data_IF_999037203458
#
_entry.id   IF_999037203458
#
_cell.length_a   1.000
_cell.length_b   1.000
_cell.length_c   1.000
_cell.angle_alpha   90.00
_cell.angle_beta   90.00
_cell.angle_gamma   90.00
#
_symmetry.space_group_name_H-M   'P 1'
#
loop_
_entity.id
_entity.type
_entity.pdbx_description
1 polymer ?
#
# COMPACT_ATOMS: atom_id res chain seq x y z
N UNK A 1 -18.71 0.15 4.63
CA UNK A 1 -18.31 0.95 4.90
C UNK A 1 -19.19 2.70 5.45
N UNK A 2 -19.38 3.08 6.44
CA UNK A 2 -20.45 4.47 6.54
C UNK A 2 -19.87 5.74 6.76
N UNK A 3 -20.03 7.11 6.05
CA UNK A 3 -19.22 8.01 6.92
C UNK A 3 -20.15 9.02 7.16
N UNK A 4 -19.90 9.79 8.63
CA UNK A 4 -20.70 10.49 9.06
C UNK A 4 -19.77 12.03 9.13
N UNK A 5 -20.14 12.96 8.90
CA UNK A 5 -19.69 14.23 9.08
C UNK A 5 -20.32 15.07 10.26
N UNK A 6 -21.13 14.80 11.14
CA UNK A 6 -21.60 15.08 12.28
C UNK A 6 -21.31 13.87 13.46
N UNK A 7 -20.42 13.88 14.56
CA UNK A 7 -20.52 12.87 15.40
C UNK A 7 -21.48 13.52 16.66
N UNK A 8 -22.78 13.32 16.76
CA UNK A 8 -23.11 13.08 18.40
C UNK A 8 -24.30 11.80 18.33
N UNK A 9 -24.85 11.82 19.45
CA UNK A 9 -25.20 10.67 20.17
C UNK A 9 -26.62 10.03 19.35
N UNK A 10 -27.47 11.10 18.40
CA UNK A 10 -28.44 10.85 17.91
C UNK A 10 -28.03 10.45 16.41
N UNK A 11 -27.41 11.08 15.56
CA UNK A 11 -26.18 10.81 14.01
C UNK A 11 -25.60 9.20 14.57
N UNK A 12 -25.35 8.96 15.65
CA UNK A 12 -24.52 7.80 15.77
C UNK A 12 -25.54 6.33 15.49
N UNK A 13 -26.26 6.89 16.47
CA UNK A 13 -27.15 5.66 17.32
C UNK A 13 -28.44 5.94 16.16
N UNK A 14 -29.00 6.71 15.28
CA UNK A 14 -29.88 6.78 13.84
C UNK A 14 -29.13 5.57 12.94
N UNK A 15 -27.95 6.16 12.51
CA UNK A 15 -26.69 5.19 11.68
C UNK A 15 -26.69 3.36 11.77
N UNK A 16 -27.14 3.31 13.53
CA UNK A 16 -26.15 2.53 13.72
C UNK A 16 -27.63 1.52 13.61
N UNK A 17 -29.09 2.21 14.37
CA UNK A 17 -30.20 1.06 14.05
C UNK A 17 -30.54 0.98 12.40
N UNK A 18 -30.24 2.06 11.31
CA UNK A 18 -30.46 1.68 10.04
C UNK A 18 -29.71 0.52 9.64
N UNK A 19 -28.66 0.47 10.16
CA UNK A 19 -27.99 -0.60 9.19
C UNK A 19 -27.66 -1.74 9.79
N UNK A 20 -27.87 -2.09 11.59
CA UNK A 20 -28.39 -3.36 12.12
C UNK A 20 -29.77 -3.68 11.52
N UNK A 21 -30.60 -2.74 11.31
CA UNK A 21 -31.94 -2.92 11.00
C UNK A 21 -32.30 -4.13 9.57
N UNK A 22 -31.08 -3.69 8.79
CA UNK A 22 -30.59 -3.97 7.48
C UNK A 22 -29.85 -5.70 7.24
N UNK A 23 -29.97 -5.99 8.69
CA UNK A 23 -29.15 -7.35 8.71
C UNK A 23 -27.51 -7.04 8.95
N UNK A 24 -26.85 -5.94 8.99
CA UNK A 24 -25.35 -5.79 9.01
C UNK A 24 -25.12 -5.94 10.32
N UNK A 25 -23.90 -6.55 10.77
CA UNK A 25 -23.77 -6.46 12.19
C UNK A 25 -22.36 -5.43 12.05
N UNK A 26 -21.98 -4.75 13.27
CA UNK A 26 -21.03 -3.24 13.42
C UNK A 26 -20.16 -4.26 13.88
N UNK A 27 -18.63 -3.57 12.94
CA UNK A 27 -17.36 -4.42 13.67
C UNK A 27 -16.38 -3.15 13.77
N UNK A 28 -16.90 -1.80 13.88
CA UNK A 28 -16.39 -1.17 14.69
C UNK A 28 -16.27 0.50 13.89
N UNK A 29 -15.60 0.95 15.34
CA UNK A 29 -16.03 3.01 14.52
C UNK A 29 -15.00 3.88 14.74
N UNK A 30 -14.17 4.13 13.73
CA UNK A 30 -13.04 4.83 13.95
C UNK A 30 -13.21 6.20 13.49
N UNK A 31 -12.83 7.01 14.81
CA UNK A 31 -12.83 8.53 15.14
C UNK A 31 -12.41 9.20 14.15
N UNK A 32 -12.32 10.15 13.54
CA UNK A 32 -11.60 11.02 13.40
C UNK A 32 -11.60 12.66 14.23
N UNK A 33 -10.33 12.60 15.17
CA UNK A 33 -10.15 13.88 16.04
C UNK A 33 -9.88 15.03 15.22
N UNK A 34 -10.46 16.21 15.40
CA UNK A 34 -10.08 17.50 15.69
C UNK A 34 -8.91 17.84 16.34
N UNK A 35 -7.99 18.75 15.61
CA UNK A 35 -6.57 19.05 16.71
C UNK A 35 -6.89 19.90 17.40
N UNK A 36 -8.03 21.13 17.47
CA UNK A 36 -8.55 21.98 18.36
C UNK A 36 -9.58 21.73 19.26
N UNK A 37 -9.88 19.95 19.35
CA UNK A 37 -10.94 19.87 20.34
C UNK A 37 -11.04 18.18 20.55
N UNK A 38 -11.25 18.09 22.11
CA UNK A 38 -11.26 16.63 21.78
C UNK A 38 -12.83 15.95 22.24
N UNK A 39 -13.22 17.08 20.76
CA UNK A 39 -14.26 15.99 20.18
C UNK A 39 -13.89 15.68 18.75
N UNK A 40 -14.60 14.29 18.81
CA UNK A 40 -14.67 13.90 17.16
C UNK A 40 -14.97 14.71 16.14
N UNK A 41 -14.75 14.68 14.52
CA UNK A 41 -15.01 15.84 14.03
C UNK A 41 -15.74 14.97 12.46
N UNK A 42 -15.19 13.71 12.29
CA UNK A 42 -16.07 12.72 11.54
C UNK A 42 -15.81 11.07 12.27
N UNK A 43 -16.91 10.45 11.97
CA UNK A 43 -16.71 9.07 12.00
C UNK A 43 -16.94 8.07 10.72
N UNK A 44 -15.90 6.85 11.05
CA UNK A 44 -16.01 6.07 9.74
C UNK A 44 -16.47 4.78 10.56
N UNK A 45 -17.88 4.40 10.55
CA UNK A 45 -18.23 3.20 10.27
C UNK A 45 -18.57 1.63 9.66
N UNK A 46 -17.69 0.94 10.42
CA UNK A 46 -17.39 -0.20 9.68
C UNK A 46 -18.63 -1.42 10.03
N UNK A 47 -19.15 -2.61 9.08
CA UNK A 47 -19.99 -3.13 9.25
C UNK A 47 -19.34 -4.80 8.17
N UNK A 48 -20.20 -5.63 8.90
CA UNK A 48 -20.24 -7.09 8.26
C UNK A 48 -20.91 -7.92 8.34
N UNK A 49 -21.21 -8.63 7.52
CA UNK A 49 -22.37 -9.59 7.44
C UNK A 49 -22.19 -10.88 6.56
N UNK A 50 -22.01 -12.03 7.68
CA UNK A 50 -22.16 -13.77 7.36
C UNK A 50 -23.17 -13.48 6.16
N UNK A 51 -22.33 -13.89 5.41
CA UNK A 51 -23.27 -14.25 3.81
C UNK A 51 -23.12 -13.66 2.67
N UNK A 52 -21.78 -12.67 2.63
CA UNK A 52 -21.20 -11.71 1.43
C UNK A 52 -20.05 -12.26 1.82
N UNK A 53 -18.95 -13.62 1.54
CA UNK A 53 -18.17 -13.57 1.13
C UNK A 53 -18.25 -13.30 -0.67
N UNK A 54 -18.12 -12.17 -1.03
CA UNK A 54 -18.38 -11.89 -2.29
C UNK A 54 -16.96 -12.77 -2.87
N UNK A 55 -17.05 -14.29 -2.99
CA UNK A 55 -16.37 -15.45 -3.45
C UNK A 55 -15.72 -14.31 -4.83
N UNK A 56 -14.68 -14.32 -5.57
CA UNK A 56 -14.27 -13.21 -7.08
C UNK A 56 -14.46 -14.12 -7.49
N UNK A 57 -15.32 -13.23 -8.61
CA UNK A 57 -15.44 -13.65 -9.89
C UNK A 57 -14.00 -14.31 -10.50
N UNK A 58 -13.15 -14.63 -10.68
CA UNK A 58 -12.29 -15.14 -10.83
C UNK A 58 -12.19 -15.68 -12.24
N UNK A 59 -13.34 -15.86 -13.18
CA UNK A 59 -13.39 -15.89 -14.42
C UNK A 59 -13.64 -14.74 -15.13
N UNK A 60 -14.60 -13.63 -14.48
CA UNK A 60 -14.39 -12.60 -14.88
C UNK A 60 -13.37 -12.16 -14.54
N UNK A 61 -12.84 -11.71 -13.95
CA UNK A 61 -11.34 -11.30 -13.46
C UNK A 61 -10.27 -11.65 -14.56
N UNK A 62 -10.03 -12.80 -14.63
CA UNK A 62 -9.43 -13.47 -15.76
C UNK A 62 -9.45 -13.09 -17.13
N UNK A 63 -10.68 -13.46 -17.52
CA UNK A 63 -11.32 -12.47 -18.82
C UNK A 63 -10.66 -10.82 -19.50
N UNK A 64 -11.02 -10.04 -17.75
CA UNK A 64 -10.50 -8.82 -18.23
C UNK A 64 -9.25 -8.77 -18.17
N UNK A 65 -7.93 -9.44 -17.66
CA UNK A 65 -6.95 -9.54 -17.63
C UNK A 65 -6.26 -10.18 -19.50
N UNK A 66 -7.02 -10.98 -19.69
CA UNK A 66 -6.97 -11.45 -21.00
C UNK A 66 -6.96 -10.79 -22.41
N UNK A 67 -8.07 -9.69 -21.93
CA UNK A 67 -8.44 -8.93 -22.98
C UNK A 67 -7.54 -7.83 -22.52
N UNK A 68 -7.25 -7.13 -21.45
CA UNK A 68 -6.29 -6.24 -21.44
C UNK A 68 -4.67 -6.88 -21.33
N UNK A 69 -4.30 -8.09 -21.81
CA UNK A 69 -2.79 -8.43 -22.53
C UNK A 69 -3.13 -8.14 -24.09
N UNK A 70 -4.44 -8.85 -25.06
CA UNK A 70 -4.39 -8.45 -26.22
C UNK A 70 -4.57 -6.93 -26.68
N UNK A 71 -5.24 -6.27 -25.79
CA UNK A 71 -4.99 -4.69 -26.21
C UNK A 71 -3.52 -4.14 -26.28
N UNK A 72 -2.50 -4.62 -25.52
CA UNK A 72 -1.54 -4.14 -25.74
C UNK A 72 -1.10 -3.38 -24.43
N UNK A 73 0.25 -2.98 -24.15
CA UNK A 73 0.39 -1.63 -23.49
C UNK A 73 -0.71 -0.33 -24.70
N UNK A 74 -1.50 0.40 -24.00
CA UNK A 74 -2.33 1.29 -24.92
C UNK A 74 -0.67 1.77 -24.81
N UNK A 75 -0.47 2.72 -25.80
CA UNK A 75 0.33 3.38 -26.04
C UNK A 75 -0.32 5.39 -26.47
N UNK A 76 -1.38 5.43 -25.22
CA UNK A 76 -1.69 6.29 -24.57
C UNK A 76 -0.27 6.70 -23.64
N UNK A 77 0.27 7.59 -24.05
CA UNK A 77 1.44 7.70 -22.85
C UNK A 77 1.04 8.17 -21.91
N UNK A 78 1.59 7.10 -20.65
CA UNK A 78 1.76 8.14 -19.31
C UNK A 78 2.78 9.35 -19.43
N UNK A 79 1.25 10.36 -19.05
CA UNK A 79 1.84 11.70 -19.36
C UNK A 79 1.43 11.49 -17.63
N UNK A 80 2.42 11.17 -17.01
CA UNK A 80 2.75 10.95 -15.50
C UNK A 80 4.06 12.43 -15.81
N UNK A 81 3.46 13.66 -15.47
CA UNK A 81 4.09 14.77 -15.22
C UNK A 81 5.10 14.64 -13.68
N UNK A 82 5.76 14.44 -13.39
CA UNK A 82 6.41 14.94 -11.95
C UNK A 82 6.00 16.10 -11.82
N UNK A 83 5.02 16.30 -11.17
CA UNK A 83 4.61 17.72 -10.73
C UNK A 83 5.76 17.89 -9.25
N UNK A 84 6.58 18.54 -9.95
CA UNK A 84 7.03 19.60 -9.00
C UNK A 84 7.66 19.03 -7.18
N UNK A 85 8.43 18.37 -6.90
CA UNK A 85 8.02 17.44 -5.46
C UNK A 85 9.41 16.68 -5.77
N UNK A 86 10.74 17.59 -5.18
CA UNK A 86 11.92 16.61 -4.84
C UNK A 86 12.59 15.47 -5.67
N UNK A 87 13.02 15.40 -6.82
CA UNK A 87 14.24 14.54 -7.36
C UNK A 87 14.93 14.09 -6.12
N UNK A 88 14.47 12.84 -5.90
CA UNK A 88 15.66 11.68 -5.25
C UNK A 88 17.06 11.57 -5.89
N UNK A 89 18.04 11.49 -5.74
CA UNK A 89 19.48 11.76 -6.27
C UNK A 89 19.39 10.54 -7.22
N UNK A 90 19.21 10.54 -8.34
CA UNK A 90 20.01 9.19 -9.24
C UNK A 90 21.59 8.62 -8.68
N UNK A 91 21.18 7.46 -7.90
CA UNK A 91 22.49 7.03 -7.50
C UNK A 91 23.08 6.32 -8.74
N UNK A 92 24.11 5.89 -9.81
CA UNK A 92 24.37 4.98 -10.96
C UNK A 92 24.18 3.88 -10.81
N UNK A 93 23.23 3.46 -9.71
CA UNK A 93 23.66 1.77 -9.83
C UNK A 93 22.07 1.28 -9.88
N UNK A 94 21.87 0.46 -10.89
CA UNK A 94 21.08 -0.12 -11.29
C UNK A 94 19.85 -0.33 -9.71
N UNK A 95 18.55 -0.71 -10.46
CA UNK A 95 17.45 -1.21 -9.19
C UNK A 95 18.29 -2.45 -8.79
N UNK A 96 18.84 -3.38 -9.82
CA UNK A 96 19.23 -4.74 -9.32
C UNK A 96 20.58 -4.46 -8.31
N UNK A 97 21.68 -3.93 -8.84
CA UNK A 97 22.75 -3.75 -8.08
C UNK A 97 22.44 -3.28 -6.63
N UNK A 98 21.61 -2.24 -5.86
CA UNK A 98 21.13 -2.27 -4.80
C UNK A 98 20.66 -3.13 -3.93
N UNK A 99 19.75 -4.35 -4.58
CA UNK A 99 19.68 -5.11 -3.89
C UNK A 99 20.52 -6.57 -3.96
N UNK A 100 21.57 -6.45 -4.55
CA UNK A 100 22.85 -7.62 -4.45
C UNK A 100 23.29 -6.91 -3.46
N UNK A 101 23.65 -5.96 -3.45
CA UNK A 101 24.63 -5.45 -2.02
C UNK A 101 24.33 -5.13 -0.74
N UNK A 102 22.61 -4.94 -0.85
CA UNK A 102 22.12 -5.19 0.35
C UNK A 102 22.16 -6.77 0.80
N UNK A 103 21.77 -7.79 -0.12
CA UNK A 103 21.87 -9.23 -0.03
C UNK A 103 23.23 -9.81 0.34
N UNK A 104 24.44 -8.63 0.16
CA UNK A 104 25.72 -9.49 1.09
C UNK A 104 26.78 -10.05 0.28
N UNK A 105 25.62 -9.80 -1.08
CA UNK A 105 26.66 -10.66 -2.00
C UNK A 105 27.86 -10.30 -3.44
N UNK A 106 28.39 -9.13 -2.53
CA UNK A 106 29.66 -8.24 -2.90
C UNK A 106 30.89 -8.23 -2.38
N UNK A 107 31.03 -9.41 -1.32
CA UNK A 107 32.19 -9.05 -0.84
C UNK A 107 33.46 -9.90 -2.02
N UNK A 108 34.47 -9.39 -2.56
CA UNK A 108 35.83 -10.09 -3.38
C UNK A 108 36.22 -10.87 -2.39
N UNK A 109 36.31 -11.98 -2.94
CA UNK A 109 37.20 -12.66 -2.13
C UNK A 109 39.16 -12.40 -1.79
N UNK A 110 39.34 -12.92 -0.55
CA UNK A 110 40.70 -12.05 -0.43
C UNK A 110 41.78 -13.14 -0.86
N UNK A 111 42.57 -12.07 -1.67
CA UNK A 111 43.54 -12.58 -2.56
C UNK A 111 44.98 -13.25 -1.29
N UNK A 112 45.16 -14.22 -1.52
CA UNK A 112 46.23 -14.41 -0.92
C UNK A 112 47.70 -14.49 -1.65
N UNK A 113 48.30 -12.99 -1.28
CA UNK A 113 49.66 -12.71 -1.36
C UNK A 113 50.91 -13.07 -0.68
N UNK A 114 51.80 -14.01 -1.11
CA UNK A 114 52.75 -14.48 -0.63
C UNK A 114 53.85 -13.89 -0.35
N UNK A 115 54.16 -14.41 1.12
CA UNK A 115 55.22 -13.70 1.69
C UNK A 115 56.77 -13.73 1.20
N UNK A 116 57.05 -12.48 0.64
CA UNK A 116 58.33 -12.19 0.08
C UNK A 116 59.01 -11.96 1.48
N UNK A 117 60.29 -12.62 1.41
CA UNK A 117 60.95 -12.47 2.57
C UNK A 117 62.41 -11.78 1.80
N UNK A 118 62.68 -10.17 2.39
CA UNK A 118 63.76 -9.65 1.80
C UNK A 118 64.91 -9.84 2.62
N UNK A 119 65.66 -10.65 2.84
CA UNK A 119 67.02 -10.76 3.55
C UNK A 119 67.54 -9.23 4.03
N UNK A 120 68.13 -9.72 5.40
CA UNK A 120 69.29 -8.22 6.17
C UNK A 120 70.44 -8.13 5.71
N UNK A 121 70.89 -7.27 5.14
CA UNK A 121 72.41 -6.85 5.77
C UNK A 121 72.76 -5.82 6.49
#
# INVERSE_FOLDING_TARGET
MVELSTVDEGALERTLNEWTAKGWNLDGVQFAMRESSKRPAMAFLFFTREGVAVEPDVDAARSKLLRLSESGPTAAGNDWAPGSGSQAPFHPLSAHERLARLAGLDEPEPHEEGLTLEPEE
#
